data_IF_250012183877
#
_entry.id   IF_250012183877
#
_cell.length_a   1.000
_cell.length_b   1.000
_cell.length_c   1.000
_cell.angle_alpha   90.00
_cell.angle_beta   90.00
_cell.angle_gamma   90.00
#
_symmetry.space_group_name_H-M   'P 1'
#
loop_
_entity.id
_entity.type
_entity.pdbx_description
1 polymer ?
#
# COMPACT_ATOMS: atom_id res chain seq x y z
N UNK A 1 -16.40 -16.93 -62.00
CA UNK A 1 -16.02 -15.88 -61.69
C UNK A 1 -14.21 -16.35 -61.36
N UNK A 2 -13.48 -15.72 -61.33
CA UNK A 2 -12.03 -16.47 -61.17
C UNK A 2 -11.69 -16.33 -60.14
N UNK A 3 -11.64 -17.27 -58.88
CA UNK A 3 -11.11 -17.32 -57.69
C UNK A 3 -9.72 -16.99 -57.79
N UNK A 4 -9.14 -15.69 -56.89
CA UNK A 4 -7.71 -14.80 -56.82
C UNK A 4 -7.56 -15.99 -55.84
N UNK A 5 -6.91 -16.78 -56.18
CA UNK A 5 -6.01 -17.86 -54.74
C UNK A 5 -4.92 -16.96 -55.19
N UNK A 6 -4.90 -15.56 -53.58
CA UNK A 6 -3.46 -15.01 -52.72
C UNK A 6 -2.48 -16.41 -52.27
N UNK A 7 -1.44 -17.03 -53.59
CA UNK A 7 -0.27 -17.52 -52.84
C UNK A 7 0.59 -16.65 -52.69
N UNK A 8 1.15 -16.30 -51.29
CA UNK A 8 2.07 -15.15 -51.38
C UNK A 8 3.72 -16.18 -51.47
N UNK A 9 4.14 -15.61 -52.47
CA UNK A 9 5.58 -16.19 -52.88
C UNK A 9 6.68 -15.86 -52.19
N UNK A 10 6.53 -15.76 -50.43
CA UNK A 10 7.19 -15.74 -49.69
C UNK A 10 8.45 -16.83 -49.77
N UNK A 11 9.71 -16.21 -50.17
CA UNK A 11 10.90 -17.27 -50.60
C UNK A 11 11.34 -17.58 -48.89
N UNK A 12 11.35 -18.44 -48.57
CA UNK A 12 11.84 -19.61 -47.53
C UNK A 12 12.66 -19.02 -47.08
N UNK A 13 13.89 -18.12 -47.30
CA UNK A 13 14.96 -17.38 -45.95
C UNK A 13 13.44 -16.46 -45.56
N UNK A 14 12.90 -16.04 -46.14
CA UNK A 14 11.96 -14.55 -45.52
C UNK A 14 11.27 -15.07 -44.09
N UNK A 15 10.95 -16.94 -44.88
CA UNK A 15 9.77 -17.63 -43.51
C UNK A 15 11.27 -17.89 -42.50
N UNK A 16 12.23 -18.07 -42.68
CA UNK A 16 12.62 -18.31 -41.57
C UNK A 16 13.60 -17.53 -40.81
N UNK A 17 13.60 -16.01 -41.28
CA UNK A 17 13.62 -15.06 -40.56
C UNK A 17 12.77 -14.43 -39.74
N UNK A 18 11.67 -14.57 -40.33
CA UNK A 18 10.21 -13.99 -39.24
C UNK A 18 10.36 -14.85 -38.45
N UNK A 19 10.17 -16.35 -38.56
CA UNK A 19 10.30 -17.23 -37.42
C UNK A 19 11.46 -16.99 -36.05
N UNK A 20 12.28 -16.85 -36.78
CA UNK A 20 13.75 -16.46 -36.30
C UNK A 20 13.32 -15.43 -35.01
N UNK A 21 12.83 -14.09 -35.61
CA UNK A 21 12.75 -12.90 -35.39
C UNK A 21 11.19 -13.30 -34.19
N UNK A 22 10.47 -14.03 -34.47
CA UNK A 22 9.16 -14.32 -34.01
C UNK A 22 9.65 -15.03 -32.28
N UNK A 23 10.56 -16.02 -32.31
CA UNK A 23 11.12 -16.93 -31.18
C UNK A 23 12.11 -15.93 -30.29
N UNK A 24 12.72 -14.94 -30.99
CA UNK A 24 13.43 -13.84 -30.46
C UNK A 24 12.60 -13.48 -29.11
N UNK A 25 11.39 -12.60 -30.21
CA UNK A 25 10.06 -11.51 -29.22
C UNK A 25 9.85 -12.69 -28.22
N UNK A 26 9.53 -13.32 -28.42
CA UNK A 26 8.36 -14.70 -27.58
C UNK A 26 9.78 -14.98 -26.72
N UNK A 27 10.76 -15.73 -26.88
CA UNK A 27 11.52 -16.18 -25.89
C UNK A 27 12.36 -15.21 -25.06
N UNK A 28 13.06 -14.27 -25.78
CA UNK A 28 13.72 -13.23 -25.15
C UNK A 28 13.37 -12.86 -23.70
N UNK A 29 11.50 -12.33 -23.48
CA UNK A 29 11.63 -11.89 -22.23
C UNK A 29 11.89 -13.05 -21.45
N UNK A 30 11.82 -14.59 -21.99
CA UNK A 30 11.52 -15.36 -20.43
C UNK A 30 13.40 -15.42 -19.90
N UNK A 31 14.07 -15.42 -20.96
CA UNK A 31 15.13 -15.68 -20.95
C UNK A 31 15.83 -14.18 -20.10
N UNK A 32 15.34 -13.20 -20.24
CA UNK A 32 15.80 -11.94 -19.88
C UNK A 32 14.99 -12.14 -18.33
N UNK A 33 13.85 -12.50 -18.24
CA UNK A 33 13.31 -12.43 -16.43
C UNK A 33 14.67 -13.27 -15.80
N UNK A 34 14.98 -14.41 -16.29
CA UNK A 34 15.87 -15.64 -15.60
C UNK A 34 16.89 -14.64 -15.14
N UNK A 35 17.68 -14.01 -15.82
CA UNK A 35 18.79 -13.50 -15.80
C UNK A 35 19.17 -12.08 -14.38
N UNK A 36 17.30 -12.01 -14.05
CA UNK A 36 17.01 -10.60 -13.33
C UNK A 36 17.56 -11.28 -12.27
N UNK A 37 18.31 -10.88 -11.23
CA UNK A 37 18.32 -11.23 -9.44
C UNK A 37 17.28 -10.94 -9.10
N UNK A 38 16.50 -11.68 -8.32
CA UNK A 38 15.72 -11.89 -7.21
C UNK A 38 16.13 -10.94 -6.10
N UNK A 39 15.55 -9.76 -5.62
CA UNK A 39 16.19 -8.78 -5.08
C UNK A 39 15.44 -9.63 -3.44
N UNK A 40 16.32 -9.86 -3.03
CA UNK A 40 16.01 -10.55 -1.53
C UNK A 40 15.25 -8.97 -0.91
N UNK A 41 13.97 -9.10 -1.14
CA UNK A 41 13.60 -8.35 -0.14
C UNK A 41 13.89 -8.56 1.78
N UNK A 42 15.11 -7.47 2.13
CA UNK A 42 14.86 -8.09 3.75
C UNK A 42 13.72 -7.29 4.33
N UNK A 43 13.40 -7.88 5.63
CA UNK A 43 12.57 -7.56 6.52
C UNK A 43 12.91 -6.19 6.42
N UNK A 44 11.49 -5.00 6.63
CA UNK A 44 12.03 -3.64 6.83
C UNK A 44 11.05 -3.55 7.91
N UNK A 45 11.20 -2.40 9.07
CA UNK A 45 10.33 -1.94 9.97
C UNK A 45 9.00 -1.35 8.86
N UNK A 46 7.94 -1.88 9.82
CA UNK A 46 6.45 -0.78 9.19
C UNK A 46 6.33 0.50 9.41
N UNK A 47 6.54 1.25 8.56
CA UNK A 47 6.83 2.65 8.97
C UNK A 47 5.14 3.28 8.30
N UNK A 48 4.51 3.43 9.29
CA UNK A 48 3.34 4.32 8.81
C UNK A 48 3.46 6.11 8.14
N UNK A 49 3.00 6.13 6.98
CA UNK A 49 3.14 7.54 6.82
C UNK A 49 4.48 8.20 5.68
N UNK A 50 4.90 9.15 6.15
CA UNK A 50 6.03 9.30 4.82
C UNK A 50 7.12 10.34 5.57
N UNK A 51 8.38 9.88 6.21
CA UNK A 51 9.20 10.56 6.68
C UNK A 51 9.51 11.75 5.86
N UNK A 52 9.43 11.76 4.54
CA UNK A 52 9.66 12.80 3.14
C UNK A 52 8.85 14.08 3.71
N UNK A 53 7.46 13.75 4.24
CA UNK A 53 6.30 14.83 4.89
C UNK A 53 6.56 15.20 6.29
N UNK A 54 7.66 14.79 6.65
CA UNK A 54 7.86 15.17 8.10
C UNK A 54 7.36 13.91 9.25
N UNK A 55 6.05 13.59 9.06
CA UNK A 55 5.49 12.83 9.95
C UNK A 55 5.51 10.67 9.40
N UNK A 56 6.17 10.36 10.32
CA UNK A 56 5.89 8.95 10.26
C UNK A 56 5.97 8.47 11.77
N UNK A 57 5.27 7.09 11.56
CA UNK A 57 5.07 6.34 13.26
C UNK A 57 5.46 4.69 12.64
N UNK A 58 6.66 4.55 13.47
CA UNK A 58 7.14 3.65 13.64
C UNK A 58 5.83 2.38 14.18
N UNK A 59 5.48 1.24 13.34
CA UNK A 59 4.81 0.15 14.11
C UNK A 59 5.73 -0.74 15.58
N UNK A 60 4.95 -0.90 16.24
CA UNK A 60 5.63 -1.74 17.37
C UNK A 60 4.86 -2.87 18.21
N UNK A 61 5.60 -4.18 17.76
CA UNK A 61 4.66 -5.41 18.63
C UNK A 61 4.19 -5.12 19.99
N UNK A 62 3.39 -5.88 20.34
CA UNK A 62 3.23 -5.89 21.81
C UNK A 62 3.99 -6.26 22.95
N UNK A 63 5.50 -6.53 22.49
CA UNK A 63 6.52 -6.16 23.31
C UNK A 63 7.16 -5.40 23.15
N UNK A 64 7.07 -4.50 22.40
CA UNK A 64 7.42 -2.98 22.05
C UNK A 64 8.57 -3.24 20.98
N UNK A 65 8.61 -4.33 20.16
CA UNK A 65 9.82 -4.56 19.44
C UNK A 65 9.47 -3.87 17.85
N UNK A 66 10.11 -3.35 16.58
CA UNK A 66 9.40 -3.05 15.62
C UNK A 66 8.61 -4.28 14.98
N UNK A 67 7.95 -3.74 14.04
CA UNK A 67 6.66 -5.32 13.10
C UNK A 67 8.21 -4.78 11.98
N UNK A 68 8.22 -6.16 11.86
CA UNK A 68 9.22 -6.17 10.12
C UNK A 68 8.78 -6.64 9.32
N UNK A 69 8.35 -6.22 8.09
CA UNK A 69 7.76 -7.00 6.68
C UNK A 69 8.31 -6.69 5.47
N UNK A 70 7.93 -7.52 4.77
CA UNK A 70 8.77 -7.27 3.19
C UNK A 70 7.67 -6.19 2.44
N UNK A 71 9.16 -4.88 2.45
CA UNK A 71 8.20 -3.73 1.84
C UNK A 71 7.86 -3.82 0.35
N UNK A 72 7.30 -3.94 0.07
CA UNK A 72 6.31 -4.08 -1.63
C UNK A 72 7.10 -2.68 -2.49
N UNK A 73 7.68 -3.08 -3.28
CA UNK A 73 8.64 -1.74 -4.21
C UNK A 73 7.33 -1.81 -5.58
N UNK A 74 6.13 -1.02 -5.23
CA UNK A 74 5.32 -0.92 -6.50
C UNK A 74 4.36 0.42 -6.77
N UNK A 75 4.36 1.07 -5.10
CA UNK A 75 3.67 2.35 -5.95
C UNK A 75 4.37 3.82 -4.87
N UNK A 76 4.37 4.63 -5.86
CA UNK A 76 5.09 6.19 -5.30
C UNK A 76 4.33 6.76 -4.33
N UNK A 77 2.97 6.72 -4.43
CA UNK A 77 1.77 7.37 -3.65
C UNK A 77 1.84 6.36 -2.30
N UNK A 78 1.55 5.14 -2.29
CA UNK A 78 1.22 4.27 -1.28
C UNK A 78 2.39 3.21 -1.32
N UNK A 79 2.83 3.19 0.33
CA UNK A 79 3.74 2.37 0.73
C UNK A 79 2.93 1.21 1.25
N UNK A 80 3.83 0.04 1.16
CA UNK A 80 2.79 -1.27 1.53
C UNK A 80 4.11 -2.39 1.61
N UNK A 81 3.62 -2.74 3.13
CA UNK A 81 4.17 -4.42 3.67
C UNK A 81 3.52 -5.29 3.50
N UNK A 82 4.12 -6.74 3.35
CA UNK A 82 4.11 -7.72 3.13
C UNK A 82 4.14 -8.79 4.55
N UNK A 83 3.11 -8.13 5.62
CA UNK A 83 3.49 -9.06 6.57
C UNK A 83 2.91 -10.79 6.77
N UNK A 84 3.38 -11.72 6.21
CA UNK A 84 3.44 -12.84 6.23
C UNK A 84 1.85 -12.97 6.00
N UNK A 85 1.39 -12.86 4.74
CA UNK A 85 -0.16 -13.34 4.69
C UNK A 85 -1.16 -11.77 4.48
N UNK A 86 -0.15 -11.11 5.12
CA UNK A 86 -1.65 -9.49 5.84
C UNK A 86 -0.61 -8.35 4.77
N UNK A 87 -1.01 -7.84 4.00
CA UNK A 87 -0.76 -6.80 3.72
C UNK A 87 -0.88 -5.59 4.40
N UNK A 88 -0.05 -4.31 4.69
CA UNK A 88 -0.40 -3.36 5.10
C UNK A 88 0.26 -2.45 4.29
N UNK A 89 -1.21 -1.07 4.08
CA UNK A 89 -0.91 0.00 3.08
C UNK A 89 -1.03 1.36 3.63
N UNK A 90 -0.01 2.01 3.31
CA UNK A 90 -0.28 3.29 4.09
C UNK A 90 -0.19 4.39 2.86
N UNK A 91 -1.08 5.37 3.10
CA UNK A 91 -1.25 6.94 2.56
C UNK A 91 -1.13 8.21 3.45
N UNK A 92 -0.75 9.09 3.07
CA UNK A 92 -0.59 10.63 3.59
C UNK A 92 -1.29 11.39 2.44
N UNK A 93 -2.16 11.94 3.32
CA UNK A 93 -3.53 12.89 2.68
C UNK A 93 -3.14 14.04 3.57
N UNK A 94 -2.86 15.55 1.87
CA UNK A 94 -2.16 16.74 2.97
C UNK A 94 -4.29 17.62 2.47
N UNK A 95 -4.11 18.47 3.66
CA UNK A 95 -5.65 19.37 3.37
C UNK A 95 -6.62 18.97 3.29
N UNK A 96 -6.79 17.90 4.17
CA UNK A 96 -8.68 17.10 4.42
C UNK A 96 -9.25 18.20 5.16
N UNK A 97 -10.18 18.54 4.76
CA UNK A 97 -11.19 19.88 5.39
C UNK A 97 -12.02 19.07 6.14
N UNK A 98 -12.20 18.10 6.15
CA UNK A 98 -13.54 16.99 6.54
C UNK A 98 -13.16 15.41 6.04
N UNK A 99 -12.47 14.85 7.62
CA UNK A 99 -11.64 14.44 7.73
C UNK A 99 -12.71 12.63 7.62
N UNK A 100 -14.11 13.07 8.31
CA UNK A 100 -14.69 11.49 8.05
C UNK A 100 -15.31 11.59 6.64
N UNK A 101 -15.24 12.59 5.45
CA UNK A 101 -15.49 12.41 4.22
C UNK A 101 -14.21 11.85 3.71
N UNK A 102 -12.66 12.10 3.78
CA UNK A 102 -11.71 11.25 3.38
C UNK A 102 -11.94 9.93 3.80
N UNK A 103 -12.06 9.70 4.87
CA UNK A 103 -12.07 8.12 5.61
C UNK A 103 -13.39 7.63 4.66
N UNK A 104 -13.87 7.82 4.36
CA UNK A 104 -15.37 7.29 3.74
C UNK A 104 -15.24 7.12 1.93
N UNK A 105 -14.21 8.11 1.53
CA UNK A 105 -13.71 8.18 0.22
C UNK A 105 -12.25 6.90 0.40
N UNK A 106 -11.57 7.10 1.20
CA UNK A 106 -10.52 5.89 1.03
C UNK A 106 -10.93 4.48 1.29
N UNK A 107 -12.03 3.92 2.11
CA UNK A 107 -13.15 3.24 2.10
C UNK A 107 -13.19 2.26 0.92
N UNK A 108 -13.69 3.75 0.35
CA UNK A 108 -14.46 3.06 -0.72
C UNK A 108 -13.18 3.04 -2.36
N UNK A 109 -12.52 3.71 -2.22
CA UNK A 109 -11.47 3.52 -2.75
C UNK A 109 -10.38 2.03 -2.60
N UNK A 110 -10.85 1.46 -1.24
CA UNK A 110 -9.56 0.13 -0.89
C UNK A 110 -11.25 -1.02 -1.06
N UNK A 111 -12.58 -0.34 -1.80
CA UNK A 111 -13.62 -1.59 -1.67
C UNK A 111 -13.74 -1.95 -0.55
N UNK A 112 -13.63 -1.43 0.49
CA UNK A 112 -13.68 -1.74 1.95
C UNK A 112 -15.35 -1.40 2.12
N UNK A 113 -16.10 -2.55 2.47
CA UNK A 113 -17.72 -2.53 3.30
C UNK A 113 -17.90 -2.64 4.27
N UNK A 114 -17.52 -1.59 5.67
CA UNK A 114 -17.47 -1.79 6.81
C UNK A 114 -18.25 -2.52 7.88
N UNK A 115 -18.21 -3.42 8.29
CA UNK A 115 -19.24 -3.78 9.63
C UNK A 115 -19.20 -3.80 10.41
N UNK A 116 -18.24 -2.84 10.79
CA UNK A 116 -18.15 -2.13 12.24
C UNK A 116 -17.27 -0.80 11.93
N UNK A 117 -17.72 0.83 12.52
CA UNK A 117 -16.95 2.35 12.17
C UNK A 117 -17.25 2.56 13.35
N UNK A 118 -15.60 2.94 13.59
CA UNK A 118 -15.24 3.42 15.06
C UNK A 118 -15.04 5.25 14.84
N UNK A 119 -15.19 6.23 15.72
CA UNK A 119 -14.58 7.16 16.04
C UNK A 119 -14.52 8.28 17.00
N UNK A 120 -13.04 8.04 16.97
CA UNK A 120 -12.84 8.84 18.59
C UNK A 120 -11.82 10.09 18.21
N UNK A 121 -12.08 10.84 18.69
CA UNK A 121 -11.31 12.27 18.25
C UNK A 121 -11.04 12.54 16.83
N UNK A 122 -10.04 12.37 16.28
CA UNK A 122 -9.13 12.63 15.06
C UNK A 122 -8.72 11.11 14.53
N UNK A 123 -9.39 10.32 15.35
CA UNK A 123 -9.27 8.68 14.42
C UNK A 123 -10.67 8.05 14.54
N UNK A 124 -10.11 7.72 12.97
CA UNK A 124 -11.69 6.86 12.69
C UNK A 124 -11.09 5.58 12.20
N UNK A 125 -11.89 4.13 12.25
CA UNK A 125 -11.76 2.75 12.57
C UNK A 125 -12.63 2.24 11.69
N UNK A 126 -12.25 1.43 10.63
CA UNK A 126 -13.25 0.44 10.14
C UNK A 126 -13.45 -0.67 10.08
N UNK A 127 -13.78 -1.74 10.53
CA UNK A 127 -13.35 -3.08 9.18
C UNK A 127 -14.62 -3.63 9.14
N UNK A 128 -14.39 -4.91 7.87
CA UNK A 128 -15.28 -6.36 7.60
C UNK A 128 -15.18 -7.38 8.72
N UNK A 129 -16.44 -8.15 8.65
CA UNK A 129 -15.96 -9.69 9.77
C UNK A 129 -15.24 -10.52 8.99
N UNK A 130 -14.44 -10.20 7.88
CA UNK A 130 -13.81 -10.83 6.96
C UNK A 130 -12.29 -10.98 7.55
N UNK A 131 -11.58 -9.89 6.53
CA UNK A 131 -10.02 -9.94 6.57
C UNK A 131 -9.57 -9.13 6.52
N UNK A 132 -10.25 -7.60 6.42
CA UNK A 132 -9.64 -5.99 5.76
C UNK A 132 -10.23 -5.15 6.79
N UNK A 133 -9.32 -4.13 7.21
CA UNK A 133 -9.78 -2.94 7.79
C UNK A 133 -8.95 -1.76 7.29
N UNK A 134 -9.35 -0.47 7.89
CA UNK A 134 -9.00 0.59 7.79
C UNK A 134 -8.64 1.27 8.86
N UNK A 135 -7.98 2.17 8.78
CA UNK A 135 -7.63 3.13 10.05
C UNK A 135 -7.08 4.98 9.44
N UNK A 136 -7.93 5.61 10.34
CA UNK A 136 -6.55 6.95 9.73
C UNK A 136 -6.86 7.65 11.12
N UNK A 137 -6.05 8.68 10.61
CA UNK A 137 -5.75 9.66 11.90
C UNK A 137 -5.18 11.02 11.13
N UNK A 138 -6.07 11.98 11.82
CA UNK A 138 -5.53 13.62 11.20
C UNK A 138 -4.55 14.02 12.39
N UNK A 139 -3.88 14.99 11.85
CA UNK A 139 -2.80 15.54 12.51
C UNK A 139 -1.99 16.95 11.83
N UNK A 140 -2.32 17.57 12.68
CA UNK A 140 -1.75 19.18 11.99
C UNK A 140 -0.57 19.18 12.56
N UNK A 141 0.25 19.61 11.05
CA UNK A 141 2.37 20.07 11.36
C UNK A 141 2.15 21.04 10.63
N UNK A 142 2.75 21.84 11.47
CA UNK A 142 3.30 23.45 10.90
C UNK A 142 2.13 23.83 9.86
N UNK A 143 1.28 24.20 11.03
CA UNK A 143 -0.04 24.84 10.13
C UNK A 143 -1.07 23.97 8.71
N UNK A 144 -0.59 22.96 8.45
CA UNK A 144 -1.06 22.22 7.32
C UNK A 144 -1.77 20.61 8.07
N UNK A 145 -2.98 20.71 7.37
CA UNK A 145 -3.59 19.29 8.19
C UNK A 145 -2.99 18.09 7.22
N UNK A 146 -2.60 17.11 7.95
CA UNK A 146 -2.55 15.86 7.23
C UNK A 146 -3.48 14.58 7.60
N UNK A 147 -3.81 14.02 6.72
CA UNK A 147 -4.48 12.64 7.14
C UNK A 147 -3.75 11.18 6.80
N UNK A 148 -3.39 10.68 8.10
CA UNK A 148 -2.71 9.71 7.93
C UNK A 148 -4.25 8.23 7.73
N UNK A 149 -4.07 7.63 6.45
CA UNK A 149 -4.84 6.33 6.33
C UNK A 149 -4.11 4.84 6.18
N UNK A 150 -4.32 4.11 6.68
CA UNK A 150 -3.69 2.68 6.78
C UNK A 150 -5.31 1.89 6.27
N UNK A 151 -4.71 0.98 5.68
CA UNK A 151 -5.24 -0.47 5.19
C UNK A 151 -4.15 -1.48 4.95
N UNK A 152 -5.63 -2.55 6.21
CA UNK A 152 -4.77 -4.16 6.18
C UNK A 152 -5.58 -4.83 5.70
N UNK A 153 -5.37 -5.91 5.05
CA UNK A 153 -5.96 -6.85 4.52
C UNK A 153 -5.23 -8.12 4.61
N UNK A 154 -5.56 -9.53 5.15
CA UNK A 154 -5.34 -10.60 4.73
C UNK A 154 -5.71 -11.35 6.26
N UNK A 155 -4.71 -12.96 6.20
CA UNK A 155 -5.22 -14.29 7.06
C UNK A 155 -5.19 -13.36 8.56
N UNK A 156 -3.80 -12.69 8.79
CA UNK A 156 -3.53 -12.73 10.25
C UNK A 156 -3.90 -11.08 10.17
N UNK A 157 -5.12 -10.34 9.63
CA UNK A 157 -5.03 -9.04 9.75
C UNK A 157 -6.04 -8.57 11.18
N UNK A 158 -6.07 -9.55 12.24
CA UNK A 158 -6.66 -9.10 13.35
C UNK A 158 -5.66 -8.76 14.52
N UNK A 159 -4.37 -9.55 14.93
CA UNK A 159 -3.63 -8.97 15.56
C UNK A 159 -2.97 -7.89 15.23
N UNK A 160 -2.47 -7.59 13.40
CA UNK A 160 -2.09 -6.57 12.86
C UNK A 160 -2.66 -4.84 13.22
N UNK A 161 -4.36 -5.34 12.68
CA UNK A 161 -5.34 -4.49 13.09
C UNK A 161 -5.37 -3.20 14.39
N UNK A 162 -4.96 -4.43 15.50
CA UNK A 162 -5.09 -4.31 16.78
C UNK A 162 -4.00 -3.91 17.50
N UNK A 163 -2.73 -4.07 16.89
CA UNK A 163 -1.56 -3.50 17.17
C UNK A 163 -1.61 -1.81 16.15
N UNK A 164 -2.32 -1.67 15.42
CA UNK A 164 -2.25 -0.34 14.47
C UNK A 164 -3.44 0.56 15.02
N UNK A 165 -4.28 -0.05 15.74
CA UNK A 165 -4.96 0.72 16.13
C UNK A 165 -4.85 1.19 17.64
N UNK A 166 -4.00 0.50 18.61
CA UNK A 166 -3.66 0.69 19.73
C UNK A 166 -2.61 1.95 19.82
N UNK A 167 -1.34 1.79 18.65
CA UNK A 167 -0.12 2.76 18.34
C UNK A 167 -0.82 3.72 17.67
N UNK A 168 -1.73 3.87 17.09
CA UNK A 168 -2.79 5.30 16.89
C UNK A 168 -2.92 6.14 17.97
N UNK A 169 -3.97 5.08 18.62
CA UNK A 169 -5.21 5.41 19.48
C UNK A 169 -3.62 6.19 20.91
N UNK A 170 -2.62 5.55 20.87
CA UNK A 170 -1.47 5.61 21.91
C UNK A 170 -0.73 7.39 21.57
N UNK A 171 -0.67 7.22 19.99
CA UNK A 171 -0.24 8.56 20.18
C UNK A 171 -1.43 9.65 19.66
N UNK A 172 -2.98 9.55 19.68
CA UNK A 172 -3.93 10.76 20.24
C UNK A 172 -3.58 10.91 21.30
N UNK A 173 -4.07 10.48 22.23
CA UNK A 173 -3.38 10.06 23.59
C UNK A 173 -2.54 11.19 24.13
N UNK A 174 -1.42 11.09 23.42
CA UNK A 174 -0.22 12.02 23.80
C UNK A 174 -0.08 13.03 23.50
N UNK A 175 -1.38 13.85 22.31
CA UNK A 175 -1.02 14.78 21.33
C UNK A 175 -1.60 15.83 22.71
N UNK A 176 -2.57 16.13 23.46
CA UNK A 176 -2.98 17.64 24.80
C UNK A 176 -1.67 17.75 25.61
N UNK A 177 -0.68 17.33 25.06
CA UNK A 177 0.50 17.43 26.35
C UNK A 177 1.68 18.65 25.22
N UNK A 178 2.23 17.97 24.25
CA UNK A 178 2.54 18.92 23.33
C UNK A 178 2.53 20.15 22.68
N UNK A 179 0.66 20.11 22.69
CA UNK A 179 0.27 21.62 22.12
C UNK A 179 0.37 22.80 23.54
N UNK A 180 0.27 22.46 24.86
CA UNK A 180 0.18 23.19 25.81
C UNK A 180 1.73 23.51 26.03
N UNK A 181 2.54 22.99 26.07
CA UNK A 181 3.88 23.04 25.97
C UNK A 181 4.81 24.07 25.06
N UNK A 182 3.88 23.99 23.69
CA UNK A 182 4.31 25.26 22.75
C UNK A 182 3.62 26.58 22.97
N UNK A 183 2.85 26.47 23.65
CA UNK A 183 2.02 27.98 23.61
C UNK A 183 2.37 28.61 25.10
N UNK A 184 3.80 28.44 25.55
CA UNK A 184 3.73 28.85 26.96
C UNK A 184 5.34 29.84 26.71
#
# INVERSE_FOLDING_TARGET
MAYYQFRPAVPKRIWALTLFLLAICLGGPVIAAKLVPVIDTKPTPVLLGSEEEGWSIQLHDATGAPVKCLQTVGDVVEKQWDCDGTTISTMLYTGSEDQNNTFQRYLRLKALQPSDVQHRGHLRAAHNDTDAGAVSLARTINDTEYTLCVYLQGNNFQPLYTTVLEQLSADVAEQPQKEAQTAA
#
